data_IF_218993278712
#
_entry.id   IF_218993278712
#
_cell.length_a   1.000
_cell.length_b   1.000
_cell.length_c   1.000
_cell.angle_alpha   90.00
_cell.angle_beta   90.00
_cell.angle_gamma   90.00
#
_symmetry.space_group_name_H-M   'P 1'
#
loop_
_entity.id
_entity.type
_entity.pdbx_description
1 polymer ?
#
# COMPACT_ATOMS: atom_id res chain seq x y z
N UNK A 1 14.10 -54.24 29.26
CA UNK A 1 14.59 -53.47 28.06
C UNK A 1 15.91 -54.25 27.44
N UNK A 2 15.85 -55.31 28.21
CA UNK A 2 17.29 -56.52 27.57
C UNK A 2 17.19 -57.36 25.83
N UNK A 3 16.58 -57.03 25.14
CA UNK A 3 15.81 -57.93 24.03
C UNK A 3 15.77 -56.84 22.73
N UNK A 4 15.43 -55.89 23.06
CA UNK A 4 14.77 -54.91 21.64
C UNK A 4 16.36 -54.02 21.33
N UNK A 5 17.41 -54.35 21.61
CA UNK A 5 18.65 -53.73 21.10
C UNK A 5 19.61 -54.68 20.22
N UNK A 6 19.02 -55.74 19.88
CA UNK A 6 20.04 -56.93 19.74
C UNK A 6 19.60 -57.14 18.15
N UNK A 7 17.90 -57.15 17.46
CA UNK A 7 17.97 -56.60 16.40
C UNK A 7 18.50 -55.66 15.41
N UNK A 8 18.16 -54.67 16.29
CA UNK A 8 18.84 -53.45 15.54
C UNK A 8 20.96 -53.60 14.92
N UNK A 9 21.65 -54.55 16.33
CA UNK A 9 22.90 -54.54 15.80
C UNK A 9 23.06 -55.32 15.08
N UNK A 10 22.05 -56.57 14.84
CA UNK A 10 22.58 -57.43 13.11
C UNK A 10 21.64 -57.15 12.07
N UNK A 11 20.97 -55.78 11.80
CA UNK A 11 21.15 -54.80 10.65
C UNK A 11 22.37 -54.07 9.90
N UNK A 12 23.21 -53.81 11.03
CA UNK A 12 24.31 -53.11 10.70
C UNK A 12 25.59 -53.59 10.21
N UNK A 13 25.02 -54.93 9.47
CA UNK A 13 26.22 -56.07 9.30
C UNK A 13 26.26 -56.23 7.81
N UNK A 14 24.91 -56.05 7.20
CA UNK A 14 24.51 -55.98 5.71
C UNK A 14 24.61 -55.05 4.69
N UNK A 15 25.89 -54.31 4.75
CA UNK A 15 26.37 -53.66 3.48
C UNK A 15 25.61 -52.26 2.73
N UNK A 16 26.18 -51.94 1.91
CA UNK A 16 25.79 -50.38 1.61
C UNK A 16 24.01 -50.97 1.40
N UNK A 17 23.45 -51.64 0.93
CA UNK A 17 22.46 -51.73 -0.03
C UNK A 17 20.97 -51.76 1.41
N UNK A 18 21.42 -52.42 2.88
CA UNK A 18 20.53 -52.22 3.70
C UNK A 18 20.11 -50.65 4.07
N UNK A 19 21.39 -49.79 3.95
CA UNK A 19 20.88 -48.57 4.71
C UNK A 19 20.00 -47.86 3.25
N UNK A 20 19.88 -48.17 1.98
CA UNK A 20 19.32 -47.56 0.99
C UNK A 20 17.94 -48.49 1.17
N UNK A 21 17.86 -49.39 1.48
CA UNK A 21 16.56 -50.05 1.83
C UNK A 21 16.23 -49.24 3.03
N UNK A 22 16.28 -49.05 4.08
CA UNK A 22 15.94 -48.58 4.78
C UNK A 22 15.66 -46.63 4.85
N UNK A 23 16.68 -45.80 4.21
CA UNK A 23 15.99 -44.88 3.45
C UNK A 23 15.23 -44.95 2.28
N UNK A 24 14.92 -46.05 1.57
CA UNK A 24 13.81 -46.21 0.51
C UNK A 24 12.36 -46.51 1.49
N UNK A 25 12.62 -47.37 2.97
CA UNK A 25 11.33 -47.28 3.46
C UNK A 25 10.79 -45.98 4.03
N UNK A 26 12.09 -45.60 4.61
CA UNK A 26 11.63 -43.99 5.69
C UNK A 26 11.15 -42.70 4.53
N UNK A 27 11.38 -42.96 3.43
CA UNK A 27 10.90 -42.31 1.89
C UNK A 27 9.72 -42.69 1.71
N UNK A 28 9.25 -43.65 1.85
CA UNK A 28 7.97 -44.75 1.89
C UNK A 28 7.20 -44.32 2.77
N UNK A 29 7.65 -44.45 3.78
CA UNK A 29 6.56 -44.11 5.34
C UNK A 29 6.28 -42.37 5.65
N UNK A 30 6.96 -41.43 4.79
CA UNK A 30 6.38 -40.17 4.66
C UNK A 30 5.15 -39.95 3.58
N UNK A 31 5.10 -40.57 2.38
CA UNK A 31 3.96 -41.02 1.63
C UNK A 31 2.82 -41.36 2.05
N UNK A 32 2.30 -41.45 3.50
CA UNK A 32 1.30 -41.77 3.53
C UNK A 32 0.03 -41.03 4.16
N UNK A 33 -0.14 -40.26 4.12
CA UNK A 33 -1.00 -39.33 4.42
C UNK A 33 -0.76 -37.87 3.44
N UNK A 34 -1.01 -37.93 2.35
CA UNK A 34 -0.81 -36.69 1.61
C UNK A 34 -2.13 -36.17 2.02
N UNK A 35 -2.60 -35.08 2.54
CA UNK A 35 -4.02 -34.59 2.84
C UNK A 35 -4.52 -34.28 1.58
N UNK A 36 -5.68 -34.21 1.14
CA UNK A 36 -6.19 -34.24 -0.08
C UNK A 36 -5.84 -32.49 -0.54
N UNK A 37 -5.81 -32.57 -1.85
CA UNK A 37 -5.41 -30.29 -1.97
C UNK A 37 -7.24 -30.25 -2.19
N UNK A 38 -7.88 -31.02 -2.03
CA UNK A 38 -9.17 -30.21 -2.31
C UNK A 38 -9.90 -30.28 -0.70
N UNK A 39 -9.80 -31.07 -0.49
CA UNK A 39 -10.40 -30.99 1.58
C UNK A 39 -9.05 -29.69 1.87
N UNK A 40 -8.02 -29.84 1.81
CA UNK A 40 -7.25 -28.62 2.27
C UNK A 40 -7.51 -27.24 1.85
N UNK A 41 -7.86 -27.45 0.59
CA UNK A 41 -8.92 -25.99 0.03
C UNK A 41 -10.20 -25.87 1.02
N UNK A 42 -10.86 -26.74 1.39
CA UNK A 42 -12.77 -26.87 1.71
C UNK A 42 -11.77 -25.99 3.00
N UNK A 43 -10.89 -26.72 3.99
CA UNK A 43 -10.49 -26.40 5.39
C UNK A 43 -10.05 -24.76 4.97
N UNK A 44 -9.30 -24.43 3.70
CA UNK A 44 -9.08 -22.97 3.57
C UNK A 44 -9.73 -22.36 3.99
N UNK A 45 -10.97 -22.05 2.70
CA UNK A 45 -12.49 -21.75 2.87
C UNK A 45 -13.30 -21.36 3.78
N UNK A 46 -13.43 -22.33 4.96
CA UNK A 46 -14.04 -21.84 6.36
C UNK A 46 -12.63 -21.20 6.98
N UNK A 47 -11.26 -21.08 7.02
CA UNK A 47 -10.72 -20.44 7.47
C UNK A 47 -10.82 -18.90 6.74
N UNK A 48 -10.91 -18.62 5.60
CA UNK A 48 -11.96 -17.44 5.17
C UNK A 48 -12.96 -16.94 5.92
N UNK A 49 -14.01 -17.86 5.81
CA UNK A 49 -15.06 -17.24 6.19
C UNK A 49 -15.38 -17.08 7.65
N UNK A 50 -14.14 -17.27 8.36
CA UNK A 50 -14.12 -17.28 9.88
C UNK A 50 -12.70 -16.10 9.68
N UNK A 51 -12.81 -15.55 9.20
CA UNK A 51 -11.54 -14.58 8.85
C UNK A 51 -10.26 -14.81 9.80
N UNK A 52 -10.02 -16.14 9.69
CA UNK A 52 -8.61 -16.69 9.42
C UNK A 52 -7.81 -16.68 8.44
N UNK A 53 -7.43 -15.80 8.15
CA UNK A 53 -6.51 -15.76 6.64
C UNK A 53 -5.43 -16.14 6.65
N UNK A 54 -4.80 -16.60 8.44
CA UNK A 54 -3.01 -16.99 8.42
C UNK A 54 -3.43 -18.20 8.25
N UNK A 55 -4.53 -19.02 8.75
CA UNK A 55 -4.86 -20.60 8.32
C UNK A 55 -4.62 -20.97 7.14
N UNK A 56 -6.23 -19.43 6.84
CA UNK A 56 -6.14 -20.25 4.82
C UNK A 56 -4.75 -20.48 3.92
N UNK A 57 -3.73 -19.22 4.42
CA UNK A 57 -2.53 -19.38 3.51
C UNK A 57 -2.25 -20.53 3.84
N UNK A 58 -1.79 -20.87 5.15
CA UNK A 58 -0.88 -22.09 5.20
C UNK A 58 -1.35 -23.30 4.62
N UNK A 59 -3.15 -23.17 4.96
CA UNK A 59 -3.55 -24.61 4.43
C UNK A 59 -3.76 -24.67 2.55
N UNK A 60 -3.50 -23.49 1.94
CA UNK A 60 -3.54 -23.38 0.44
C UNK A 60 -1.74 -23.37 0.18
N UNK A 61 -0.89 -22.80 0.70
CA UNK A 61 0.30 -23.73 0.28
C UNK A 61 0.52 -24.64 0.74
N UNK A 62 0.39 -25.44 1.71
CA UNK A 62 -0.12 -26.77 1.78
C UNK A 62 -0.90 -27.98 0.59
N UNK A 63 -1.94 -27.38 0.03
CA UNK A 63 -2.66 -27.59 -1.43
C UNK A 63 -1.75 -27.79 -2.48
N UNK A 64 -1.37 -26.47 -2.85
CA UNK A 64 -0.25 -25.95 -3.58
C UNK A 64 1.32 -26.25 -3.78
N UNK A 65 1.62 -27.49 -2.38
CA UNK A 65 2.87 -28.21 -2.39
C UNK A 65 2.32 -29.42 -3.50
N UNK A 66 0.86 -29.79 -3.41
CA UNK A 66 0.91 -31.09 -3.63
C UNK A 66 -0.11 -30.80 -5.53
N UNK A 67 -0.66 -29.88 -5.67
CA UNK A 67 -0.84 -29.76 -6.97
C UNK A 67 -0.59 -28.37 -7.31
N UNK A 68 1.07 -27.64 -7.67
CA UNK A 68 1.34 -26.46 -7.89
C UNK A 68 0.64 -25.81 -8.60
N UNK A 69 -0.03 -26.09 -9.31
CA UNK A 69 -0.29 -25.92 -11.02
C UNK A 69 -1.49 -25.29 -10.86
N UNK A 70 -2.53 -25.86 -10.23
CA UNK A 70 -3.71 -25.76 -9.70
C UNK A 70 -4.37 -24.23 -9.86
N UNK A 71 -5.27 -24.04 -11.09
CA UNK A 71 -6.09 -22.50 -10.64
C UNK A 71 -6.29 -22.03 -9.66
N UNK A 72 -7.33 -22.89 -9.06
CA UNK A 72 -8.24 -22.40 -8.31
C UNK A 72 -7.50 -22.68 -7.34
N UNK A 73 -6.80 -23.47 -6.59
CA UNK A 73 -5.92 -23.27 -5.21
C UNK A 73 -4.90 -21.66 -5.53
N UNK A 74 -4.71 -21.38 -6.62
CA UNK A 74 -3.86 -20.16 -7.10
C UNK A 74 -4.56 -19.20 -7.01
N UNK A 75 -5.98 -19.03 -7.45
CA UNK A 75 -6.67 -17.96 -7.39
C UNK A 75 -7.38 -17.67 -5.62
N UNK A 76 -7.53 -18.99 -4.71
CA UNK A 76 -7.83 -18.84 -3.79
C UNK A 76 -6.40 -18.02 -2.89
N UNK A 77 -5.52 -18.37 -3.28
CA UNK A 77 -4.07 -17.75 -2.40
C UNK A 77 -4.04 -16.26 -2.70
N UNK A 78 -4.30 -16.59 -3.92
CA UNK A 78 -4.00 -14.65 -4.38
C UNK A 78 -4.96 -13.93 -3.63
N UNK A 79 -6.55 -14.15 -3.72
CA UNK A 79 -7.63 -13.41 -2.84
C UNK A 79 -7.11 -13.21 -1.06
N UNK A 80 -6.69 -14.30 -0.92
CA UNK A 80 -6.23 -14.72 0.52
C UNK A 80 -4.87 -12.79 1.09
N UNK A 81 -4.27 -13.14 -0.06
CA UNK A 81 -3.14 -12.12 -0.19
C UNK A 81 -3.60 -11.11 -0.07
N UNK A 82 -4.63 -10.67 -1.10
CA UNK A 82 -5.32 -9.08 -1.15
C UNK A 82 -6.27 -8.44 -0.30
N UNK A 83 -7.19 -9.26 1.07
CA UNK A 83 -7.86 -9.43 2.13
C UNK A 83 -6.85 -9.27 2.51
N UNK A 84 -5.60 -9.61 3.33
CA UNK A 84 -4.35 -9.50 4.41
C UNK A 84 -3.07 -8.15 3.72
N UNK A 85 -3.87 -7.36 2.75
CA UNK A 85 -2.73 -6.22 1.83
C UNK A 85 -1.49 -6.73 1.50
N UNK A 86 -1.55 -8.34 1.64
CA UNK A 86 0.07 -8.92 1.15
C UNK A 86 0.12 -8.54 -0.14
N UNK A 87 0.16 -7.38 -0.91
CA UNK A 87 0.76 -6.85 -2.12
C UNK A 87 1.77 -7.45 -2.94
N UNK A 88 3.04 -7.77 -2.21
CA UNK A 88 4.56 -8.16 -2.73
C UNK A 88 4.20 -9.50 -2.78
N UNK A 89 3.62 -9.88 -1.67
CA UNK A 89 3.32 -11.77 -1.87
C UNK A 89 2.54 -11.87 -2.94
N UNK A 90 1.44 -11.32 -2.98
CA UNK A 90 0.40 -11.66 -4.16
C UNK A 90 1.56 -11.38 -5.88
N UNK A 91 2.31 -10.11 -5.85
CA UNK A 91 2.67 -9.65 -7.52
C UNK A 91 3.84 -10.93 -7.46
N UNK A 92 4.25 -11.40 -6.33
CA UNK A 92 5.49 -12.53 -6.20
C UNK A 92 4.86 -13.75 -6.38
N UNK A 93 3.90 -14.21 -6.12
CA UNK A 93 2.90 -15.40 -6.82
C UNK A 93 2.34 -15.30 -8.37
N UNK A 94 2.00 -14.36 -8.54
CA UNK A 94 0.79 -13.68 -9.79
C UNK A 94 2.27 -13.77 -10.50
N UNK A 95 3.54 -12.92 -10.81
CA UNK A 95 4.81 -13.68 -11.24
C UNK A 95 4.82 -14.88 -11.34
N UNK A 96 5.14 -16.28 -10.44
CA UNK A 96 5.41 -17.49 -10.68
C UNK A 96 4.11 -17.75 -11.47
N UNK A 97 3.31 -17.06 -11.41
CA UNK A 97 2.07 -17.58 -12.39
C UNK A 97 2.02 -17.77 -14.03
N UNK A 98 3.01 -16.55 -13.95
CA UNK A 98 2.79 -15.89 -15.73
C UNK A 98 4.02 -17.24 -16.28
N UNK A 99 4.43 -17.50 -15.22
CA UNK A 99 5.92 -18.73 -15.79
C UNK A 99 5.05 -20.02 -16.21
N UNK A 100 3.79 -20.15 -15.66
CA UNK A 100 3.28 -21.32 -16.10
C UNK A 100 2.77 -21.76 -17.16
N UNK A 101 3.18 -23.02 -18.00
CA UNK A 101 2.55 -22.85 -19.48
C UNK A 101 0.62 -22.88 -19.33
N UNK A 102 0.13 -21.97 -19.93
CA UNK A 102 -1.29 -21.97 -20.29
C UNK A 102 -1.84 -21.06 -19.08
N UNK A 103 -1.20 -20.35 -17.86
CA UNK A 103 -1.72 -19.94 -17.33
C UNK A 103 -0.75 -18.60 -17.18
N UNK A 104 -0.47 -18.23 -17.80
CA UNK A 104 0.67 -16.95 -17.99
C UNK A 104 -0.03 -15.78 -18.95
N UNK A 105 -1.19 -17.01 -19.99
CA UNK A 105 -1.63 -15.64 -20.79
C UNK A 105 -3.08 -15.65 -20.00
N UNK A 106 -3.49 -16.45 -18.92
CA UNK A 106 -5.00 -15.85 -18.37
C UNK A 106 -5.10 -14.69 -17.95
N UNK A 107 -6.21 -14.10 -19.02
CA UNK A 107 -6.06 -12.97 -18.68
C UNK A 107 -6.91 -12.48 -17.04
N UNK A 108 -7.70 -13.78 -16.24
CA UNK A 108 -7.66 -13.51 -14.73
C UNK A 108 -6.96 -13.49 -14.02
N UNK A 109 -6.12 -14.19 -14.18
CA UNK A 109 -4.14 -14.04 -13.38
C UNK A 109 -3.34 -12.55 -13.77
N UNK A 110 -4.01 -11.81 -15.29
CA UNK A 110 -3.14 -10.65 -15.38
C UNK A 110 -3.73 -9.37 -15.07
N UNK A 111 -5.22 -9.70 -14.63
CA UNK A 111 -5.93 -8.55 -14.49
C UNK A 111 -5.52 -8.35 -12.28
N UNK A 112 -5.72 -9.66 -12.08
CA UNK A 112 -5.11 -9.37 -10.46
C UNK A 112 -3.67 -8.83 -10.39
N UNK A 113 -3.01 -9.49 -11.59
CA UNK A 113 -1.64 -8.66 -11.52
C UNK A 113 -1.54 -7.56 -11.33
N UNK A 114 -2.32 -6.85 -12.67
CA UNK A 114 -2.39 -5.43 -12.65
C UNK A 114 -3.16 -4.87 -11.26
N UNK A 115 -4.27 -5.36 -11.05
CA UNK A 115 -4.55 -4.63 -9.41
C UNK A 115 -3.41 -4.90 -8.14
N UNK A 116 -2.91 -6.17 -8.38
CA UNK A 116 -1.29 -6.14 -6.86
C UNK A 116 -0.28 -5.01 -7.48
N UNK A 117 -0.06 -4.73 -8.53
CA UNK A 117 0.48 -3.72 -8.82
C UNK A 117 0.41 -2.39 -8.61
N UNK A 118 -1.03 -2.16 -8.91
CA UNK A 118 -1.73 -0.81 -8.16
C UNK A 118 -2.12 -0.41 -6.93
N UNK A 119 -2.11 -1.29 -6.36
CA UNK A 119 -1.96 -1.49 -5.08
C UNK A 119 -1.24 -1.41 -3.96
N UNK A 120 0.30 -2.13 -4.84
CA UNK A 120 1.63 -1.77 -4.06
C UNK A 120 1.92 -0.76 -4.64
N UNK A 121 1.45 0.25 -5.71
CA UNK A 121 2.08 1.68 -5.72
C UNK A 121 2.94 1.26 -7.33
N UNK A 122 3.08 0.57 -7.92
CA UNK A 122 4.10 0.19 -8.59
C UNK A 122 3.47 0.63 -10.11
N UNK A 123 2.89 1.61 -10.07
CA UNK A 123 2.36 2.30 -10.95
C UNK A 123 3.09 1.98 -12.74
N UNK A 124 4.14 2.11 -12.75
CA UNK A 124 5.06 1.51 -14.20
C UNK A 124 4.91 0.34 -14.41
N UNK A 125 4.52 -0.87 -13.42
CA UNK A 125 4.34 -2.09 -13.99
C UNK A 125 2.97 -2.33 -13.91
N UNK A 126 2.04 -1.64 -13.21
CA UNK A 126 0.27 -1.62 -13.65
C UNK A 126 0.34 -0.98 -14.78
N UNK A 127 0.78 0.05 -15.42
CA UNK A 127 0.29 0.54 -16.47
C UNK A 127 0.65 -0.58 -17.50
N UNK A 128 1.59 -0.57 -17.80
CA UNK A 128 2.17 -1.67 -18.52
C UNK A 128 1.64 -3.14 -18.53
N UNK A 129 0.75 -4.12 -18.01
CA UNK A 129 -0.04 -4.79 -17.70
C UNK A 129 -1.73 -4.59 -18.22
N UNK A 130 -1.84 -3.23 -18.07
CA UNK A 130 -3.22 -2.67 -17.90
C UNK A 130 -3.27 -2.25 -19.37
N UNK A 131 -2.15 -1.99 -20.22
CA UNK A 131 -2.31 -1.68 -21.67
C UNK A 131 -2.37 -2.71 -22.63
N UNK A 132 -1.86 -3.63 -21.97
CA UNK A 132 -2.10 -5.08 -22.70
C UNK A 132 -2.85 -5.89 -22.55
N UNK A 133 -3.91 -5.85 -21.41
CA UNK A 133 -5.48 -6.11 -21.08
C UNK A 133 -6.56 -5.56 -21.79
N UNK A 134 -6.11 -4.09 -21.98
CA UNK A 134 -7.31 -3.29 -23.01
C UNK A 134 -7.09 -3.00 -24.46
N UNK A 135 -5.66 -3.43 -24.74
CA UNK A 135 -5.91 -3.84 -26.63
C UNK A 135 -6.66 -5.10 -26.84
N UNK A 136 -6.82 -6.02 -25.64
CA UNK A 136 -7.97 -7.15 -25.92
C UNK A 136 -8.91 -6.87 -25.33
N UNK A 137 -9.61 -5.63 -24.67
CA UNK A 137 -10.87 -5.72 -24.20
C UNK A 137 -10.69 -4.16 -23.77
N UNK A 138 -10.77 -2.96 -24.78
CA UNK A 138 -10.95 -1.76 -24.89
C UNK A 138 -11.71 -1.03 -23.91
N UNK A 139 -13.61 -2.03 -23.97
CA UNK A 139 -14.20 -1.30 -23.21
C UNK A 139 -14.21 -1.85 -21.59
N UNK A 140 -13.54 -2.43 -21.32
CA UNK A 140 -13.34 -2.91 -19.82
C UNK A 140 -13.57 -1.61 -18.73
N UNK A 141 -14.48 -1.40 -18.06
CA UNK A 141 -14.77 0.18 -17.24
C UNK A 141 -13.55 -0.37 -15.89
N UNK A 142 -13.12 -1.49 -15.61
CA UNK A 142 -12.63 -1.91 -14.29
C UNK A 142 -11.37 -2.08 -14.91
N UNK A 143 -10.92 -1.85 -15.79
CA UNK A 143 -9.21 -2.18 -16.25
C UNK A 143 -8.98 -0.47 -16.41
N UNK A 144 -9.68 -0.03 -17.38
CA UNK A 144 -10.06 1.57 -17.49
C UNK A 144 -9.88 2.46 -16.49
N UNK A 145 -10.42 2.07 -15.10
CA UNK A 145 -10.09 2.31 -13.65
C UNK A 145 -8.75 2.59 -13.17
N UNK A 146 -8.74 0.72 -13.10
CA UNK A 146 -7.17 0.55 -12.53
C UNK A 146 -6.12 1.73 -13.59
N UNK A 147 -6.02 1.74 -15.11
CA UNK A 147 -5.16 2.21 -15.57
C UNK A 147 -5.32 3.98 -15.22
N UNK A 148 -6.50 4.25 -15.03
CA UNK A 148 -6.79 6.04 -14.33
C UNK A 148 -5.59 5.86 -13.11
N UNK A 149 -5.82 5.30 -12.19
CA UNK A 149 -4.83 5.14 -10.96
C UNK A 149 -3.65 4.65 -11.04
N UNK A 150 -2.99 3.98 -12.15
CA UNK A 150 -2.14 3.82 -12.24
C UNK A 150 -0.68 4.84 -13.24
N UNK A 151 -2.10 5.67 -13.55
CA UNK A 151 -1.23 6.87 -14.82
C UNK A 151 -0.06 7.31 -14.13
N UNK A 152 1.17 7.58 -15.01
CA UNK A 152 1.81 8.18 -14.58
C UNK A 152 2.39 9.59 -15.24
N UNK A 153 1.21 10.16 -15.61
CA UNK A 153 0.84 11.45 -15.60
C UNK A 153 -0.67 12.22 -15.73
N UNK A 154 -0.89 13.00 -16.06
CA UNK A 154 -2.57 13.37 -15.33
C UNK A 154 -3.36 13.40 -16.63
N UNK A 155 -2.77 13.21 -17.84
CA UNK A 155 -3.60 13.43 -19.35
C UNK A 155 -4.18 11.94 -19.59
N UNK A 156 -3.06 11.04 -19.25
CA UNK A 156 -3.66 9.53 -19.29
C UNK A 156 -4.63 9.11 -18.27
N UNK A 157 -4.69 9.66 -16.99
CA UNK A 157 -5.38 9.26 -15.92
C UNK A 157 -6.77 10.03 -16.20
N UNK A 158 -6.70 11.51 -16.61
CA UNK A 158 -8.20 11.88 -17.57
C UNK A 158 -8.60 11.41 -18.26
N UNK A 159 -8.34 10.91 -19.19
CA UNK A 159 -8.67 9.61 -20.31
C UNK A 159 -9.38 8.76 -19.68
N UNK A 160 -8.39 7.89 -19.32
CA UNK A 160 -8.85 6.54 -19.02
C UNK A 160 -9.91 6.64 -17.90
N UNK A 161 -10.05 7.38 -16.65
CA UNK A 161 -11.49 7.34 -15.98
C UNK A 161 -12.56 8.18 -16.54
N UNK A 162 -12.53 8.62 -17.31
CA UNK A 162 -13.54 9.34 -18.28
C UNK A 162 -14.07 8.44 -18.78
N UNK A 163 -13.31 7.46 -19.64
CA UNK A 163 -13.92 6.15 -20.23
C UNK A 163 -14.62 5.29 -19.28
N UNK A 164 -14.04 4.97 -18.37
CA UNK A 164 -14.44 4.47 -17.26
C UNK A 164 -15.85 4.85 -16.84
N UNK A 165 -15.89 6.08 -16.34
CA UNK A 165 -16.75 6.95 -16.03
C UNK A 165 -18.15 6.77 -16.59
N UNK A 166 -18.11 6.52 -18.20
CA UNK A 166 -18.82 6.53 -19.09
C UNK A 166 -19.53 5.33 -19.10
N UNK A 167 -18.30 4.20 -18.81
CA UNK A 167 -18.75 2.63 -19.27
C UNK A 167 -19.92 2.54 -17.82
N UNK A 168 -19.49 2.76 -16.47
CA UNK A 168 -19.68 3.00 -15.40
C UNK A 168 -20.17 4.10 -14.32
N UNK A 169 -21.21 4.75 -14.70
CA UNK A 169 -21.51 6.18 -13.86
C UNK A 169 -21.45 5.50 -12.38
N UNK A 170 -21.70 4.45 -12.06
CA UNK A 170 -22.22 4.57 -10.54
C UNK A 170 -21.05 4.01 -9.66
N UNK A 171 -19.86 4.01 -9.80
CA UNK A 171 -19.01 3.46 -9.73
C UNK A 171 -18.56 4.90 -8.82
N UNK A 172 -18.32 4.98 -7.03
CA UNK A 172 -18.03 6.31 -6.73
C UNK A 172 -16.33 6.10 -6.68
N UNK A 173 -15.61 5.42 -6.80
CA UNK A 173 -14.37 5.47 -6.92
C UNK A 173 -13.87 6.00 -7.85
N UNK A 174 -14.67 5.98 -9.39
CA UNK A 174 -13.96 6.28 -10.51
C UNK A 174 -14.07 7.91 -10.29
N UNK A 175 -15.83 8.73 -9.49
CA UNK A 175 -14.96 10.05 -9.40
C UNK A 175 -14.12 10.42 -8.20
N UNK A 176 -13.96 9.69 -7.40
CA UNK A 176 -12.88 9.99 -6.45
C UNK A 176 -11.53 10.14 -7.35
N UNK A 177 -11.32 8.88 -8.01
CA UNK A 177 -10.18 8.74 -8.78
C UNK A 177 -9.93 10.22 -9.79
N UNK A 178 -10.93 10.40 -10.45
CA UNK A 178 -11.03 11.53 -11.65
C UNK A 178 -10.87 12.53 -10.81
N UNK A 179 -11.67 13.17 -9.97
CA UNK A 179 -11.26 14.47 -9.13
C UNK A 179 -9.62 14.38 -8.81
N UNK A 180 -8.93 13.63 -8.63
CA UNK A 180 -7.90 13.40 -7.68
C UNK A 180 -6.63 13.52 -9.18
N UNK A 181 -7.03 12.93 -10.71
CA UNK A 181 -6.70 13.24 -11.84
C UNK A 181 -6.63 14.99 -12.46
N UNK A 182 -7.64 15.53 -12.31
CA UNK A 182 -8.16 16.37 -12.69
C UNK A 182 -7.26 17.56 -11.61
N UNK A 183 -7.27 17.02 -10.54
CA UNK A 183 -6.37 18.04 -9.34
C UNK A 183 -5.34 17.88 -9.86
N UNK A 184 -4.53 16.49 -9.98
CA UNK A 184 -3.11 16.69 -10.85
C UNK A 184 -3.04 17.31 -11.95
N UNK A 185 -3.58 17.45 -13.03
CA UNK A 185 -3.51 18.07 -14.14
C UNK A 185 -3.77 19.69 -13.80
N UNK A 186 -4.00 20.09 -12.47
CA UNK A 186 -3.97 21.21 -12.36
C UNK A 186 -5.91 21.95 -12.95
N UNK A 187 -6.64 21.14 -13.28
CA UNK A 187 -7.84 21.35 -13.49
C UNK A 187 -9.08 21.05 -11.84
N UNK A 188 -8.57 22.14 -11.17
CA UNK A 188 -9.26 22.31 -9.35
C UNK A 188 -10.70 22.48 -9.93
N UNK A 189 -11.38 23.13 -11.36
CA UNK A 189 -12.52 23.54 -11.55
C UNK A 189 -13.61 22.63 -11.70
N UNK A 190 -12.71 20.98 -12.94
CA UNK A 190 -13.43 20.00 -13.15
C UNK A 190 -13.69 19.03 -11.83
N UNK A 191 -12.40 19.23 -10.99
CA UNK A 191 -12.02 18.41 -10.67
C UNK A 191 -13.41 18.39 -9.25
N UNK A 192 -13.67 19.66 -8.28
CA UNK A 192 -14.85 20.12 -7.93
C UNK A 192 -16.14 19.64 -8.49
N UNK A 193 -16.67 20.38 -9.63
CA UNK A 193 -17.40 19.93 -10.56
C UNK A 193 -17.91 18.35 -10.85
N UNK A 194 -16.65 17.23 -10.68
CA UNK A 194 -16.76 16.02 -10.62
C UNK A 194 -17.45 15.63 -9.53
N UNK A 195 -16.95 16.32 -8.27
CA UNK A 195 -16.90 15.60 -7.04
C UNK A 195 -18.76 16.33 -6.58
N UNK A 196 -18.98 17.32 -6.71
CA UNK A 196 -20.12 17.97 -6.96
C UNK A 196 -21.78 16.95 -7.66
N UNK A 197 -21.29 16.47 -9.26
CA UNK A 197 -22.11 15.47 -9.75
C UNK A 197 -22.16 14.46 -8.78
N UNK A 198 -21.07 13.35 -8.00
CA UNK A 198 -21.68 12.27 -7.41
C UNK A 198 -22.00 12.97 -5.94
N UNK A 199 -21.85 13.99 -5.37
CA UNK A 199 -22.56 14.14 -4.50
C UNK A 199 -23.83 14.96 -4.45
N UNK A 200 -24.41 15.29 -5.49
CA UNK A 200 -26.07 15.71 -5.60
C UNK A 200 -26.57 14.54 -6.19
N UNK A 201 -26.00 13.33 -6.50
CA UNK A 201 -26.66 11.85 -6.46
C UNK A 201 -27.04 11.33 -5.06
N UNK A 202 -26.02 11.21 -4.04
CA UNK A 202 -25.54 10.04 -3.35
C UNK A 202 -25.61 11.01 -1.75
N UNK A 203 -25.37 12.15 -1.90
CA UNK A 203 -25.16 13.04 -0.43
C UNK A 203 -23.28 13.07 -0.44
N UNK A 204 -22.86 14.03 0.56
CA UNK A 204 -21.71 13.99 0.74
C UNK A 204 -21.01 13.14 1.66
N UNK A 205 -20.26 12.57 1.53
CA UNK A 205 -19.57 11.83 2.41
C UNK A 205 -17.84 12.40 2.72
N UNK A 206 -17.47 11.26 3.97
CA UNK A 206 -16.08 11.95 4.45
C UNK A 206 -15.08 11.58 2.86
N UNK A 207 -15.08 11.17 2.19
CA UNK A 207 -13.85 11.01 1.24
C UNK A 207 -14.52 12.45 0.17
N UNK A 208 -15.42 12.16 -0.28
CA UNK A 208 -15.50 13.32 -1.43
C UNK A 208 -15.68 14.75 -0.70
N UNK A 209 -15.84 14.91 0.64
CA UNK A 209 -15.68 16.13 1.89
C UNK A 209 -14.48 16.21 2.01
N UNK A 210 -13.03 15.25 2.07
CA UNK A 210 -11.81 16.08 2.66
C UNK A 210 -11.05 15.90 1.30
N UNK A 211 -11.36 15.38 -0.06
CA UNK A 211 -11.25 15.61 -1.24
C UNK A 211 -11.49 17.36 -1.95
N UNK A 212 -12.28 17.67 -1.71
CA UNK A 212 -12.97 19.14 -1.25
C UNK A 212 -12.09 20.01 -0.92
N UNK A 213 -12.25 19.63 0.46
CA UNK A 213 -10.71 20.37 1.44
C UNK A 213 -10.02 20.70 0.70
N UNK A 214 -9.11 19.40 -0.08
CA UNK A 214 -7.88 19.13 -0.01
C UNK A 214 -7.49 19.85 -1.59
N UNK A 215 -8.78 20.17 -2.16
CA UNK A 215 -8.69 20.67 -3.95
C UNK A 215 -8.45 22.43 -3.71
N UNK A 216 -9.14 23.01 -2.63
CA UNK A 216 -9.07 24.56 -1.88
C UNK A 216 -7.47 24.70 -1.40
N UNK A 217 -7.38 23.69 -0.96
CA UNK A 217 -5.92 23.81 -0.17
C UNK A 217 -4.97 24.02 -1.09
N UNK A 218 -5.18 23.19 -2.19
CA UNK A 218 -4.35 22.91 -3.24
C UNK A 218 -4.24 24.37 -4.12
N UNK A 219 -5.24 24.96 -4.29
CA UNK A 219 -6.09 26.18 -5.13
C UNK A 219 -4.96 27.48 -4.14
N UNK A 220 -4.47 26.87 -2.62
CA UNK A 220 -4.09 28.39 -1.89
C UNK A 220 -5.43 29.05 -1.27
N UNK A 221 -6.75 28.61 -1.87
CA UNK A 221 -7.97 29.25 -1.07
C UNK A 221 -8.32 28.55 1.04
N UNK A 222 -7.32 28.92 1.31
CA UNK A 222 -7.42 28.64 2.78
C UNK A 222 -9.05 29.20 3.55
N UNK A 223 -9.50 30.56 2.64
CA UNK A 223 -10.64 30.89 3.52
C UNK A 223 -11.82 30.29 3.25
N UNK A 224 -11.82 29.23 1.90
CA UNK A 224 -13.18 28.61 1.52
C UNK A 224 -12.49 26.94 1.94
N UNK A 225 -11.47 26.89 2.40
CA UNK A 225 -10.76 25.34 2.71
C UNK A 225 -11.37 25.81 4.24
N UNK A 226 -11.38 26.54 5.07
CA UNK A 226 -11.23 26.27 6.94
C UNK A 226 -12.69 26.33 6.91
N UNK A 227 -13.59 27.24 5.77
CA UNK A 227 -15.01 27.51 5.95
C UNK A 227 -15.95 26.11 5.80
N UNK A 228 -15.37 25.38 4.54
CA UNK A 228 -15.56 24.18 4.45
C UNK A 228 -15.52 23.16 5.64
N UNK A 229 -14.43 23.24 6.42
CA UNK A 229 -13.94 22.27 7.62
C UNK A 229 -15.10 22.93 8.77
N UNK A 230 -15.16 24.49 8.86
CA UNK A 230 -16.23 24.48 10.16
C UNK A 230 -17.31 24.15 9.62
N UNK A 231 -17.90 24.14 8.63
CA UNK A 231 -19.63 23.79 7.86
C UNK A 231 -19.50 22.42 8.03
N UNK A 232 -18.43 21.84 8.48
CA UNK A 232 -18.62 20.02 8.46
C UNK A 232 -19.81 19.30 9.29
N UNK A 233 -20.36 18.42 8.62
CA UNK A 233 -21.55 17.94 9.60
C UNK A 233 -21.03 17.10 10.50
N UNK A 234 -21.63 17.25 11.64
CA UNK A 234 -21.24 16.74 12.91
C UNK A 234 -20.77 15.34 13.14
N UNK A 235 -20.98 14.50 12.40
CA UNK A 235 -20.57 13.27 11.51
C UNK A 235 -19.26 13.09 11.56
N UNK A 236 -18.85 14.20 10.90
CA UNK A 236 -17.42 14.16 10.19
C UNK A 236 -16.44 15.16 11.14
N UNK A 237 -17.08 16.05 11.54
CA UNK A 237 -16.37 17.12 12.41
C UNK A 237 -15.33 16.68 13.43
N UNK A 238 -15.46 15.28 13.84
CA UNK A 238 -14.55 14.59 15.39
C UNK A 238 -13.72 13.72 14.15
N UNK A 239 -13.95 12.90 13.04
CA UNK A 239 -13.05 12.65 12.50
C UNK A 239 -11.50 13.08 12.73
N UNK A 240 -10.93 12.05 13.46
CA UNK A 240 -9.35 12.22 12.95
C UNK A 240 -9.02 13.10 11.75
N UNK A 241 -9.49 12.78 10.53
CA UNK A 241 -8.81 13.19 8.90
C UNK A 241 -9.59 14.81 8.54
N UNK A 242 -10.59 15.02 9.73
CA UNK A 242 -11.09 16.13 9.18
C UNK A 242 -10.38 16.95 9.91
N UNK A 243 -9.88 16.79 11.42
CA UNK A 243 -8.87 18.10 12.61
C UNK A 243 -7.80 17.82 11.55
N UNK A 244 -7.02 16.58 10.96
CA UNK A 244 -6.01 16.80 10.44
C UNK A 244 -5.58 17.91 9.43
N UNK A 245 -6.58 17.69 8.44
CA UNK A 245 -6.89 18.63 7.51
C UNK A 245 -6.87 20.03 8.43
N UNK A 246 -7.62 20.48 9.17
CA UNK A 246 -8.00 21.67 9.84
C UNK A 246 -6.31 22.54 10.70
N UNK A 247 -5.22 20.86 11.16
CA UNK A 247 -4.33 21.75 11.56
C UNK A 247 -3.18 22.35 10.27
N UNK A 248 -3.26 21.50 9.47
CA UNK A 248 -2.50 21.63 8.22
C UNK A 248 -3.07 23.57 7.93
N UNK A 249 -4.71 23.76 7.55
CA UNK A 249 -4.85 25.01 7.44
C UNK A 249 -4.17 26.31 8.55
N UNK A 250 -4.58 25.71 9.44
CA UNK A 250 -3.89 26.30 10.73
C UNK A 250 -2.18 26.62 10.93
N UNK A 251 -1.46 25.77 10.06
CA UNK A 251 0.07 25.48 10.04
C UNK A 251 0.43 26.48 8.53
N UNK A 252 -0.78 26.44 7.69
CA UNK A 252 -0.44 27.17 6.81
C UNK A 252 -0.67 28.67 6.76
N UNK A 253 -1.63 29.37 7.78
CA UNK A 253 -2.04 30.72 8.32
C UNK A 253 -1.13 31.13 9.74
N UNK A 254 -0.09 30.19 9.89
CA UNK A 254 1.07 30.26 10.67
C UNK A 254 0.33 30.28 12.43
N UNK A 255 -0.76 29.88 12.51
CA UNK A 255 -1.26 29.37 13.79
C UNK A 255 -0.43 28.07 14.29
N UNK A 256 0.80 28.37 14.51
CA UNK A 256 1.84 26.92 14.73
C UNK A 256 1.41 26.96 16.15
N UNK A 257 1.33 27.04 16.94
CA UNK A 257 0.50 26.70 18.10
C UNK A 257 -0.96 25.67 18.23
N UNK A 258 -1.60 26.40 17.32
CA UNK A 258 -2.75 25.61 17.05
C UNK A 258 -2.63 24.67 16.59
N UNK A 259 -1.97 24.08 15.40
CA UNK A 259 -1.41 23.42 14.63
C UNK A 259 -0.80 22.11 15.17
N UNK A 260 0.07 22.59 16.47
CA UNK A 260 1.23 21.86 16.67
C UNK A 260 0.16 20.89 18.26
N UNK A 261 -0.66 21.79 18.45
CA UNK A 261 -2.08 20.88 19.87
C UNK A 261 -2.78 19.82 19.28
N UNK A 262 -2.90 20.24 17.85
CA UNK A 262 -4.19 19.24 16.98
C UNK A 262 -2.95 17.92 16.42
N UNK A 263 -2.20 18.57 16.14
CA UNK A 263 -0.79 17.61 15.57
C UNK A 263 -0.43 16.56 16.73
N UNK A 264 -0.34 17.19 18.05
CA UNK A 264 0.11 16.30 19.38
C UNK A 264 -0.96 15.22 19.53
N UNK A 265 -2.36 16.02 19.88
CA UNK A 265 -3.32 15.32 20.07
C UNK A 265 -3.72 14.10 18.72
N UNK A 266 -3.42 14.09 17.79
CA UNK A 266 -3.86 13.33 17.26
C UNK A 266 -2.71 11.96 16.55
N UNK A 267 -1.34 12.46 17.43
CA UNK A 267 -0.25 11.43 17.46
C UNK A 267 -0.27 9.95 17.59
N UNK A 268 -1.37 9.54 18.52
CA UNK A 268 -1.97 8.05 18.71
C UNK A 268 -3.32 7.87 17.81
N UNK A 269 -4.18 8.30 17.07
CA UNK A 269 -5.19 7.92 16.50
C UNK A 269 -3.93 7.32 15.41
N UNK A 270 -4.66 5.75 14.89
CA UNK A 270 -4.11 5.09 14.49
C UNK A 270 -4.51 4.96 12.56
N UNK A 271 -5.47 5.73 12.27
CA UNK A 271 -5.52 6.14 11.11
C UNK A 271 -4.74 7.60 10.51
N UNK A 272 -4.36 8.03 11.71
CA UNK A 272 -3.44 9.88 11.47
C UNK A 272 -2.22 9.66 11.79
N UNK A 273 -1.65 8.86 12.92
CA UNK A 273 -0.79 8.86 13.91
C UNK A 273 0.72 9.17 12.62
N UNK A 274 1.16 8.78 12.27
CA UNK A 274 2.29 8.95 11.17
C UNK A 274 2.21 10.55 10.81
N UNK A 275 0.97 11.01 9.88
CA UNK A 275 1.23 12.33 9.53
C UNK A 275 0.90 13.46 10.57
N UNK A 276 0.55 13.01 11.55
CA UNK A 276 0.31 13.79 12.94
C UNK A 276 1.91 14.17 13.33
N UNK A 277 2.17 13.03 13.46
CA UNK A 277 3.76 13.30 14.28
C UNK A 277 4.30 14.00 13.09
N UNK A 278 4.46 13.52 11.89
CA UNK A 278 5.12 14.52 10.94
C UNK A 278 4.70 16.22 11.28
N UNK A 279 3.14 16.25 11.21
CA UNK A 279 3.30 17.65 11.01
C UNK A 279 3.23 18.23 12.38
N UNK A 280 3.17 17.03 13.79
CA UNK A 280 4.11 18.01 15.38
C UNK A 280 5.69 18.03 15.00
N UNK A 281 6.31 17.44 13.91
CA UNK A 281 7.85 17.59 13.94
C UNK A 281 7.55 19.05 12.94
N UNK A 282 7.17 19.21 11.92
CA UNK A 282 7.33 20.08 11.18
C UNK A 282 7.20 21.74 12.24
N UNK A 283 6.05 21.34 12.89
CA UNK A 283 5.46 23.35 13.91
C UNK A 283 6.74 23.07 15.00
N UNK A 284 7.53 21.88 15.48
CA UNK A 284 8.96 22.14 16.18
C UNK A 284 9.66 22.67 15.45
N UNK A 285 9.85 22.78 14.02
CA UNK A 285 11.18 22.92 13.16
C UNK A 285 10.73 24.42 13.50
N UNK A 286 9.18 25.19 13.16
CA UNK A 286 9.24 26.21 12.82
C UNK A 286 9.29 27.55 14.61
N UNK A 287 8.91 26.49 15.53
CA UNK A 287 8.93 26.94 16.54
C UNK A 287 10.53 26.77 17.81
N UNK A 288 11.46 26.63 16.04
CA UNK A 288 12.83 26.37 16.83
C UNK A 288 13.06 25.67 17.60
N UNK A 289 12.20 24.03 17.84
CA UNK A 289 13.10 22.73 18.62
C UNK A 289 13.32 22.22 17.98
N UNK A 290 14.40 21.89 17.27
CA UNK A 290 14.65 20.74 16.16
C UNK A 290 15.13 19.45 16.75
N UNK A 291 15.76 19.59 18.10
CA UNK A 291 15.51 18.29 18.97
C UNK A 291 14.23 17.60 18.98
N UNK A 292 13.17 18.08 19.60
CA UNK A 292 12.16 17.57 19.28
C UNK A 292 11.30 16.95 18.41
N UNK A 293 11.21 17.55 17.19
CA UNK A 293 11.88 17.36 15.61
C UNK A 293 12.51 16.67 15.16
N UNK A 294 13.45 16.18 15.64
CA UNK A 294 14.75 14.78 15.48
C UNK A 294 14.25 13.70 15.90
N UNK A 295 13.47 13.46 17.34
CA UNK A 295 12.95 12.77 18.03
C UNK A 295 11.66 12.34 17.62
N UNK A 296 10.97 13.16 17.18
CA UNK A 296 9.59 12.83 16.62
C UNK A 296 9.81 12.13 15.23
N UNK A 297 10.63 12.02 14.54
CA UNK A 297 11.13 11.89 13.21
C UNK A 297 12.02 10.50 13.16
N UNK A 298 12.57 10.09 14.35
CA UNK A 298 12.82 8.97 14.66
C UNK A 298 11.90 7.79 15.33
N UNK A 299 11.08 8.44 16.09
CA UNK A 299 10.08 7.12 16.45
C UNK A 299 8.77 7.11 15.00
N UNK A 300 8.84 7.89 14.27
CA UNK A 300 8.13 7.66 12.97
C UNK A 300 9.11 6.49 12.01
N UNK A 301 10.25 6.71 11.99
CA UNK A 301 11.08 6.20 11.38
C UNK A 301 10.88 4.65 11.75
N UNK A 302 11.22 4.68 13.51
CA UNK A 302 11.26 3.08 13.93
C UNK A 302 10.03 2.72 13.85
N UNK A 303 8.84 3.13 13.83
CA UNK A 303 7.34 2.68 13.51
C UNK A 303 7.07 2.63 11.41
N UNK A 304 7.76 3.23 10.75
CA UNK A 304 7.59 3.37 9.62
C UNK A 304 8.99 3.48 8.80
N UNK A 305 10.01 2.51 8.64
CA UNK A 305 10.94 3.03 7.75
C UNK A 305 11.08 3.34 6.46
N UNK A 306 9.96 3.19 6.04
CA UNK A 306 9.48 3.49 4.57
C UNK A 306 9.25 5.04 4.09
N UNK A 307 8.94 5.54 5.41
CA UNK A 307 8.51 7.12 5.28
C UNK A 307 9.23 7.88 5.23
N UNK A 308 10.04 8.50 4.21
CA UNK A 308 10.47 9.19 3.15
C UNK A 308 10.38 10.36 3.93
N UNK A 309 9.44 11.17 4.32
CA UNK A 309 9.20 12.86 4.98
C UNK A 309 9.90 12.70 5.84
N UNK A 310 10.08 11.69 6.88
CA UNK A 310 10.40 11.72 8.15
C UNK A 310 11.88 12.09 8.13
N UNK A 311 12.30 11.35 7.33
CA UNK A 311 14.07 11.41 7.03
C UNK A 311 14.24 13.29 7.11
N UNK A 312 13.57 13.32 5.70
CA UNK A 312 13.52 14.74 5.22
C UNK A 312 13.12 16.18 6.21
N UNK A 313 12.34 16.12 7.02
CA UNK A 313 12.50 16.25 8.33
C UNK A 313 13.33 16.45 9.52
N UNK A 314 13.79 14.84 9.64
CA UNK A 314 15.30 15.08 10.79
C UNK A 314 16.05 15.62 9.90
N UNK A 315 16.46 15.52 8.73
CA UNK A 315 17.56 16.21 8.12
C UNK A 315 17.81 17.99 8.09
N UNK A 316 16.32 18.46 8.56
CA UNK A 316 15.70 20.03 8.55
C UNK A 316 16.56 20.35 10.09
N UNK A 317 16.14 19.15 11.04
CA UNK A 317 16.27 19.69 12.75
C UNK A 317 18.10 19.69 12.24
N UNK A 318 18.23 18.37 11.81
CA UNK A 318 20.11 18.35 11.71
C UNK A 318 20.74 19.40 11.54
N UNK A 319 19.87 20.31 10.08
CA UNK A 319 21.08 21.10 9.79
C UNK A 319 20.17 22.62 10.14
N UNK A 320 19.80 22.80 11.49
CA UNK A 320 19.26 23.86 11.73
C UNK A 320 20.22 23.91 13.30
N UNK A 321 20.69 22.36 13.69
CA UNK A 321 21.91 22.27 14.79
C UNK A 321 23.05 22.26 14.13
N UNK A 322 23.22 22.76 12.91
CA UNK A 322 24.55 22.57 12.44
C UNK A 322 25.44 21.39 12.06
N UNK A 323 24.23 20.46 12.36
CA UNK A 323 24.83 18.70 11.80
C UNK A 323 24.55 18.05 10.97
N UNK A 324 26.17 18.75 9.92
CA UNK A 324 25.54 18.87 8.03
C UNK A 324 26.19 17.64 7.95
N UNK A 325 26.78 16.57 8.35
CA UNK A 325 27.06 15.08 8.22
C UNK A 325 25.52 14.27 8.28
N UNK A 326 25.27 14.24 9.70
CA UNK A 326 23.77 13.75 9.77
C UNK A 326 22.74 14.22 9.08
N UNK A 327 22.25 15.34 8.88
CA UNK A 327 21.23 16.22 7.76
C UNK A 327 21.39 15.59 6.02
N UNK A 328 22.75 15.35 5.71
CA UNK A 328 23.52 15.14 4.72
C UNK A 328 22.74 14.02 4.40
N UNK A 329 23.07 12.83 5.19
CA UNK A 329 22.81 10.89 5.26
C UNK A 329 21.29 11.04 5.77
N UNK A 330 20.83 11.77 6.62
CA UNK A 330 19.08 11.90 6.40
C UNK A 330 18.26 12.25 5.32
N UNK A 331 18.75 12.96 4.18
CA UNK A 331 18.34 13.42 3.47
C UNK A 331 18.88 12.56 2.19
N UNK A 332 19.73 11.90 1.99
CA UNK A 332 19.77 10.80 1.15
C UNK A 332 19.34 9.80 1.28
N UNK A 333 18.58 9.31 2.73
CA UNK A 333 17.93 8.31 2.93
C UNK A 333 16.40 8.76 2.75
N UNK A 334 16.30 9.88 2.65
CA UNK A 334 14.48 10.42 1.67
C UNK A 334 14.77 10.29 0.39
N UNK A 335 15.53 10.88 -0.25
CA UNK A 335 15.99 10.29 -1.73
C UNK A 335 15.93 8.80 -1.95
N UNK A 336 16.55 8.01 -1.79
CA UNK A 336 16.91 6.26 -1.28
C UNK A 336 15.23 5.95 -1.59
N UNK A 337 14.61 7.05 -1.00
CA UNK A 337 12.53 6.17 -0.50
C UNK A 337 12.18 7.05 -1.67
N UNK A 338 11.97 8.29 -1.61
CA UNK A 338 11.52 8.69 -2.76
C UNK A 338 12.65 9.97 -3.76
N UNK A 339 12.82 9.21 -5.12
CA UNK A 339 13.86 10.05 -5.70
C UNK A 339 13.78 11.41 -6.27
N UNK A 340 12.30 11.66 -6.43
CA UNK A 340 11.44 12.72 -7.05
C UNK A 340 11.59 13.69 -6.00
N UNK A 341 12.45 14.46 -5.17
CA UNK A 341 12.68 15.92 -4.52
C UNK A 341 13.90 16.56 -5.35
N UNK A 342 13.76 17.30 -5.95
CA UNK A 342 14.86 17.95 -6.61
C UNK A 342 15.22 19.09 -5.58
N UNK A 343 14.32 19.31 -4.71
CA UNK A 343 15.13 20.27 -3.45
C UNK A 343 15.66 19.61 -2.68
N UNK A 344 15.34 18.47 -2.00
CA UNK A 344 16.15 17.68 -1.35
C UNK A 344 17.64 17.34 -1.90
N UNK A 345 17.68 16.82 -3.14
CA UNK A 345 18.76 16.90 -4.23
C UNK A 345 19.40 18.01 -4.34
N UNK A 346 19.24 19.24 -4.00
CA UNK A 346 19.75 20.15 -4.30
C UNK A 346 20.38 20.70 -2.70
N UNK A 347 19.79 20.51 -1.70
CA UNK A 347 20.50 20.48 0.08
C UNK A 347 21.75 19.16 -0.10
N UNK A 348 21.38 17.88 -0.28
CA UNK A 348 22.35 16.91 -0.42
C UNK A 348 23.38 17.54 -1.14
N UNK A 349 23.43 18.38 -2.48
CA UNK A 349 24.69 18.54 -3.43
C UNK A 349 25.61 19.45 -2.49
N UNK A 350 25.00 20.61 -1.57
CA UNK A 350 25.10 21.40 -1.33
C UNK A 350 25.92 21.13 0.01
N UNK A 351 25.32 20.32 0.43
CA UNK A 351 26.43 19.78 2.08
C UNK A 351 27.10 18.80 1.12
N UNK A 352 27.74 18.30 0.42
CA UNK A 352 29.01 17.45 -0.15
C UNK A 352 29.59 18.28 -0.87
N UNK A 353 29.45 19.47 -0.87
CA UNK A 353 30.99 20.64 -1.22
C UNK A 353 31.67 20.62 -0.35
N UNK A 354 33.02 20.86 -0.39
CA UNK A 354 34.15 21.39 0.00
C UNK A 354 34.56 22.69 0.20
#
# INVERSE_FOLDING_TARGET
>A
MGHRFEFLKRLGERGPLAFHLIALAGILFLAGCGENPAALNQAALECVQKEDLAGADRLLRQALAAAPTNKTLLANLIEVYFREKKWEEAVQLLKKVQTVEGLGDDPDFQKRLAEAYVMKGDSGQAFAVLKTLLERDPENEYLLFLQGIAAISPEPAVEALNKALRLNPDRKETYLALARAQSWQGDLIGARSTLTVWNQRTGNNLDTFLIDVALYLRDNDLQTARKTLSEAPAELADNPLVRLYGAYIDLTERAIATAQATFEGLADEPTVATRAKLGAALCYLMGDDPNRAIETCEEVIADSPAEAAAFCLKGLGELKRLQRFLAKKSFEQSLALNPDQPTIRALVDRLGGR
#
